data_IF_798253199162
#
_entry.id   IF_798253199162
#
_cell.length_a   1.000
_cell.length_b   1.000
_cell.length_c   1.000
_cell.angle_alpha   90.00
_cell.angle_beta   90.00
_cell.angle_gamma   90.00
#
_symmetry.space_group_name_H-M   'P 1'
#
loop_
_entity.id
_entity.type
_entity.pdbx_description
1 polymer ?
#
# COMPACT_ATOMS: atom_id res chain seq x y z
N UNK A 1 -22.90 -5.26 -14.49
CA UNK A 1 -21.43 -4.12 -15.31
C UNK A 1 -19.97 -4.78 -14.36
N UNK A 2 -19.05 -4.65 -14.97
CA UNK A 2 -17.84 -5.29 -14.05
C UNK A 2 -17.58 -4.45 -13.04
N UNK A 3 -17.03 -4.29 -12.31
CA UNK A 3 -16.22 -3.20 -10.98
C UNK A 3 -15.21 -3.14 -11.46
N UNK A 4 -14.68 -2.01 -11.14
CA UNK A 4 -13.35 -1.26 -11.53
C UNK A 4 -12.90 -1.02 -9.81
N UNK A 5 -11.52 -1.83 -9.63
CA UNK A 5 -11.05 -1.68 -8.52
C UNK A 5 -9.91 -0.59 -8.37
N UNK A 6 -10.03 0.74 -7.65
CA UNK A 6 -9.12 1.68 -8.67
C UNK A 6 -7.88 1.77 -7.34
N UNK A 7 -7.08 2.15 -7.44
CA UNK A 7 -5.61 2.22 -7.30
C UNK A 7 -5.34 3.36 -5.83
N UNK A 8 -5.38 2.88 -4.50
CA UNK A 8 -5.98 3.68 -3.78
C UNK A 8 -4.34 4.35 -2.59
N UNK A 9 -3.40 3.51 -2.66
CA UNK A 9 -2.26 3.70 -1.87
C UNK A 9 -0.81 3.04 -2.90
N UNK A 10 0.14 3.89 -2.33
CA UNK A 10 1.44 3.51 -3.18
C UNK A 10 2.39 3.04 -1.98
N UNK A 11 3.58 2.41 -2.17
CA UNK A 11 4.37 1.78 -1.05
C UNK A 11 5.98 1.81 -1.77
N UNK A 12 6.42 2.13 -0.73
CA UNK A 12 7.98 1.83 -0.90
C UNK A 12 8.42 1.92 -0.17
N UNK A 13 9.95 0.64 -0.18
CA UNK A 13 10.87 0.21 0.77
C UNK A 13 12.23 1.40 1.05
N UNK A 14 12.48 1.26 2.39
CA UNK A 14 13.25 2.63 3.08
C UNK A 14 14.69 1.45 3.59
N UNK A 15 15.67 1.75 3.19
CA UNK A 15 16.77 1.38 4.26
C UNK A 15 16.59 2.24 5.74
N UNK A 16 16.63 3.37 5.00
CA UNK A 16 16.59 4.24 6.52
C UNK A 16 15.77 5.03 6.28
N UNK A 17 14.64 5.29 7.18
CA UNK A 17 13.16 5.74 6.85
C UNK A 17 13.22 7.08 7.04
N UNK A 18 14.22 7.88 8.04
CA UNK A 18 14.25 9.21 8.81
C UNK A 18 14.59 9.69 7.05
N UNK A 19 15.92 9.20 6.71
CA UNK A 19 16.73 9.62 5.30
C UNK A 19 15.20 9.83 3.93
N UNK A 20 14.66 8.65 3.97
CA UNK A 20 13.80 8.81 3.15
C UNK A 20 12.63 10.01 3.36
N UNK A 21 12.48 9.96 4.52
CA UNK A 21 11.23 10.98 4.66
C UNK A 21 11.54 12.18 4.67
N UNK A 22 12.72 12.68 5.12
CA UNK A 22 13.43 14.02 5.06
C UNK A 22 13.42 14.36 3.02
N UNK A 23 13.75 13.12 3.13
CA UNK A 23 14.04 13.49 1.20
C UNK A 23 12.77 13.94 0.71
N UNK A 24 11.47 13.22 1.06
CA UNK A 24 10.32 13.52 -0.17
C UNK A 24 9.90 14.62 0.90
N UNK A 25 10.12 15.14 1.92
CA UNK A 25 9.93 16.48 2.59
C UNK A 25 9.96 17.43 2.17
N UNK A 26 11.53 17.36 1.88
CA UNK A 26 12.58 18.68 1.52
C UNK A 26 12.29 18.73 -0.12
N UNK A 27 12.48 17.93 -0.93
CA UNK A 27 12.20 17.79 -2.19
C UNK A 27 10.78 18.58 -2.33
N UNK A 28 9.70 17.59 -1.92
CA UNK A 28 8.37 17.49 -3.02
C UNK A 28 7.49 18.67 -1.84
N UNK A 29 7.63 18.45 -0.18
CA UNK A 29 6.75 18.80 0.56
C UNK A 29 5.69 17.90 1.32
N UNK A 30 6.28 16.62 0.96
CA UNK A 30 5.18 15.22 1.74
C UNK A 30 4.99 15.71 3.04
N UNK A 31 3.72 15.41 3.64
CA UNK A 31 3.87 15.02 5.26
C UNK A 31 4.26 13.50 5.73
N UNK A 32 4.79 13.16 6.14
CA UNK A 32 5.34 12.12 6.78
C UNK A 32 4.83 12.19 8.12
N UNK A 33 4.98 10.90 8.72
CA UNK A 33 4.04 10.20 9.80
C UNK A 33 4.94 9.05 9.96
N UNK A 34 6.42 8.91 10.98
CA UNK A 34 6.95 7.55 11.21
C UNK A 34 6.38 7.11 12.30
N UNK A 35 5.56 5.75 12.12
CA UNK A 35 4.96 5.07 13.35
C UNK A 35 6.33 4.01 14.01
N UNK A 36 5.58 3.62 14.68
CA UNK A 36 6.33 2.88 16.17
C UNK A 36 6.33 1.31 15.63
N UNK A 37 7.06 0.71 16.23
CA UNK A 37 7.17 -1.09 16.39
C UNK A 37 6.09 -1.76 16.04
N UNK A 38 5.00 -1.49 17.01
CA UNK A 38 3.60 -2.17 16.52
C UNK A 38 2.73 -1.74 15.14
N UNK A 39 3.78 -1.06 14.80
CA UNK A 39 3.15 -0.85 13.01
C UNK A 39 4.24 -1.31 11.99
N UNK A 40 5.18 -2.12 12.49
CA UNK A 40 6.44 -2.38 11.96
C UNK A 40 7.25 -1.33 11.42
N UNK A 41 7.35 -0.43 12.35
CA UNK A 41 8.01 1.15 12.11
C UNK A 41 7.85 1.73 10.39
N UNK A 42 6.39 1.57 10.10
CA UNK A 42 5.83 2.05 8.91
C UNK A 42 6.29 3.89 8.88
N UNK A 43 6.42 3.85 7.56
CA UNK A 43 5.75 5.60 7.50
C UNK A 43 4.72 6.21 6.47
N UNK A 44 4.04 6.93 7.25
CA UNK A 44 2.98 7.08 6.55
C UNK A 44 3.26 8.51 5.41
N UNK A 45 3.15 8.51 4.35
CA UNK A 45 3.97 9.82 3.45
C UNK A 45 2.11 10.26 2.44
N UNK A 46 1.60 11.65 2.98
CA UNK A 46 0.66 12.62 2.68
C UNK A 46 1.50 13.11 1.05
N UNK A 47 0.87 12.96 0.01
CA UNK A 47 1.32 13.44 -1.25
C UNK A 47 0.27 14.92 -1.28
N UNK A 48 -0.78 14.65 -0.82
CA UNK A 48 -1.32 16.15 -0.79
C UNK A 48 -2.16 16.48 0.73
N UNK A 49 -2.93 17.45 0.81
CA UNK A 49 -3.66 17.68 1.71
C UNK A 49 -4.58 16.14 1.96
N UNK A 50 -5.49 15.96 3.36
CA UNK A 50 -6.49 14.96 3.51
C UNK A 50 -7.36 15.75 4.74
N UNK A 51 -8.70 14.68 4.26
CA UNK A 51 -9.66 15.57 5.01
C UNK A 51 -9.22 15.02 6.52
N UNK A 52 -10.83 15.19 7.22
CA UNK A 52 -10.79 14.76 8.51
C UNK A 52 -10.69 13.21 8.68
N UNK A 53 -11.50 12.30 7.90
CA UNK A 53 -11.20 11.21 7.36
C UNK A 53 -9.44 10.60 7.40
N UNK A 54 -8.70 11.13 6.75
CA UNK A 54 -7.33 10.85 6.68
C UNK A 54 -7.06 10.25 5.23
N UNK A 55 -8.36 11.07 4.06
CA UNK A 55 -8.66 10.97 2.35
C UNK A 55 -8.00 12.04 1.98
N UNK A 56 -7.32 11.70 0.78
CA UNK A 56 -7.08 12.83 -0.14
C UNK A 56 -8.39 14.02 -0.54
N UNK A 57 -8.00 15.02 -0.69
CA UNK A 57 -9.06 15.70 -0.40
C UNK A 57 -9.34 16.21 -2.13
N UNK A 58 -8.00 16.28 -2.55
CA UNK A 58 -7.97 16.82 -4.26
C UNK A 58 -8.03 15.52 -4.82
N UNK A 59 -8.94 15.24 -6.06
CA UNK A 59 -9.16 14.09 -6.95
C UNK A 59 -7.46 14.36 -7.67
N UNK A 60 -7.01 12.45 -7.86
CA UNK A 60 -6.20 12.14 -8.23
C UNK A 60 -4.92 12.00 -7.15
N UNK A 61 -5.02 12.41 -6.19
CA UNK A 61 -3.85 12.34 -4.80
C UNK A 61 -4.16 11.40 -4.66
N UNK A 62 -2.74 10.21 -4.87
CA UNK A 62 -2.95 9.42 -4.11
C UNK A 62 -1.49 9.28 -2.47
N UNK A 63 -2.02 9.34 -1.37
CA UNK A 63 -1.46 9.34 -0.80
C UNK A 63 -0.37 7.41 -0.51
N UNK A 64 0.22 6.78 0.46
CA UNK A 64 1.19 5.78 0.21
C UNK A 64 2.21 6.12 1.73
N UNK A 65 3.14 5.09 1.62
CA UNK A 65 4.22 5.06 3.02
C UNK A 65 4.88 4.03 2.75
N UNK A 66 5.81 4.04 3.41
CA UNK A 66 7.00 3.08 3.15
C UNK A 66 7.71 2.39 3.93
N UNK A 67 7.84 1.48 3.72
CA UNK A 67 8.32 -0.09 4.47
C UNK A 67 9.80 -0.22 4.85
N UNK A 68 9.85 -0.60 6.10
CA UNK A 68 11.60 -1.28 6.11
C UNK A 68 11.68 -2.37 5.11
N UNK A 69 12.96 -1.42 4.37
CA UNK A 69 13.09 -3.20 2.96
C UNK A 69 13.70 -4.09 3.66
N UNK A 70 13.32 -5.59 3.47
CA UNK A 70 13.88 -6.85 4.29
C UNK A 70 15.14 -7.54 3.22
N UNK A 71 16.29 -7.83 4.49
CA UNK A 71 17.23 -8.57 3.18
C UNK A 71 16.71 -9.82 2.64
N UNK A 72 16.23 -10.30 2.79
CA UNK A 72 15.15 -11.46 2.19
C UNK A 72 14.07 -12.05 1.25
N UNK A 73 13.26 -10.25 1.33
CA UNK A 73 12.10 -10.35 0.85
C UNK A 73 12.50 -9.53 -0.94
N UNK A 74 10.98 -10.32 -1.56
CA UNK A 74 10.98 -10.34 -2.61
C UNK A 74 10.34 -9.15 -3.22
N UNK A 75 11.31 -8.58 -4.72
CA UNK A 75 10.85 -7.62 -5.63
C UNK A 75 10.19 -6.57 -4.73
N UNK A 76 11.48 -6.09 -3.46
CA UNK A 76 10.97 -5.19 -2.74
C UNK A 76 11.40 -3.21 -4.05
N UNK A 77 10.37 -3.13 -4.17
CA UNK A 77 10.63 -2.05 -5.62
C UNK A 77 8.96 -1.07 -5.34
N UNK A 78 8.99 0.29 -5.89
CA UNK A 78 8.13 1.01 -5.27
C UNK A 78 6.63 0.05 -6.15
N UNK A 79 5.96 0.36 -5.45
CA UNK A 79 4.91 -0.40 -5.85
C UNK A 79 3.14 -0.22 -5.27
N UNK A 80 1.73 -0.72 -5.85
CA UNK A 80 0.92 -0.17 -5.83
C UNK A 80 -0.24 -0.80 -4.49
N UNK A 81 -1.11 -0.04 -4.55
CA UNK A 81 -2.16 -0.70 -3.39
C UNK A 81 -3.42 -0.71 -3.98
N UNK A 82 -4.40 -1.86 -4.51
CA UNK A 82 -5.74 -1.68 -5.08
C UNK A 82 -6.84 -2.25 -4.01
N UNK A 83 -7.68 -1.49 -4.10
CA UNK A 83 -8.90 -1.59 -3.06
C UNK A 83 -10.26 -2.26 -3.51
N UNK A 84 -10.48 -3.64 -2.77
CA UNK A 84 -11.05 -4.54 -3.61
C UNK A 84 -12.49 -4.38 -2.32
N UNK A 85 -13.47 -4.93 -2.95
CA UNK A 85 -15.19 -5.18 -1.86
C UNK A 85 -14.65 -6.62 -1.07
N UNK A 86 -14.22 -7.58 -1.67
CA UNK A 86 -13.64 -8.80 -1.24
C UNK A 86 -12.65 -9.25 -2.15
N UNK A 87 -11.99 -9.96 -0.71
CA UNK A 87 -10.36 -9.93 -0.79
C UNK A 87 -10.27 -11.32 -1.13
N UNK A 88 -11.12 -12.16 -0.16
CA UNK A 88 -11.07 -13.50 -1.08
C UNK A 88 -11.13 -13.96 -2.18
N UNK A 89 -12.37 -13.13 -2.91
CA UNK A 89 -12.78 -13.04 -4.29
C UNK A 89 -11.74 -12.64 -5.59
N UNK A 90 -10.97 -11.39 -4.84
CA UNK A 90 -9.70 -10.97 -5.76
C UNK A 90 -8.79 -12.04 -5.87
N UNK A 91 -8.32 -12.21 -4.66
CA UNK A 91 -7.40 -13.56 -5.02
C UNK A 91 -7.47 -14.42 -5.70
N UNK A 92 -8.72 -15.00 -5.59
CA UNK A 92 -9.15 -16.29 -6.78
C UNK A 92 -9.06 -15.61 -8.20
N UNK A 93 -9.71 -14.83 -8.47
CA UNK A 93 -9.40 -13.48 -9.69
C UNK A 93 -8.06 -13.73 -10.13
N UNK A 94 -7.13 -12.85 -9.09
CA UNK A 94 -5.63 -13.04 -9.93
C UNK A 94 -4.91 -14.27 -9.83
N UNK A 95 -5.46 -15.38 -8.98
CA UNK A 95 -4.79 -16.87 -9.79
C UNK A 95 -5.56 -17.06 -10.58
N UNK A 96 -6.71 -16.91 -11.24
CA UNK A 96 -7.81 -17.20 -12.22
C UNK A 96 -6.76 -16.20 -13.72
N UNK A 97 -6.43 -15.17 -13.16
CA UNK A 97 -6.15 -14.48 -14.68
C UNK A 97 -4.44 -14.88 -14.72
N UNK A 98 -3.82 -15.73 -14.04
CA UNK A 98 -2.93 -15.97 -14.11
C UNK A 98 -1.36 -15.40 -12.81
N UNK A 99 -2.10 -14.51 -12.14
CA UNK A 99 -1.33 -14.08 -11.37
C UNK A 99 -0.74 -15.20 -10.38
N UNK A 100 0.15 -14.97 -8.98
CA UNK A 100 0.34 -15.63 -7.75
C UNK A 100 0.19 -15.06 -6.88
N UNK A 101 -0.38 -15.17 -5.73
CA UNK A 101 -1.06 -15.11 -4.76
C UNK A 101 0.05 -15.37 -3.57
N UNK A 102 0.26 -14.63 -2.57
CA UNK A 102 1.48 -14.46 -1.67
C UNK A 102 0.74 -14.45 -0.50
N UNK A 103 0.68 -15.77 -0.25
CA UNK A 103 0.16 -16.02 1.22
C UNK A 103 -1.17 -15.61 1.60
N UNK A 104 -1.44 -15.70 2.96
CA UNK A 104 -2.67 -15.19 3.30
C UNK A 104 -2.74 -14.13 3.77
N UNK A 105 -4.33 -13.33 3.42
CA UNK A 105 -4.74 -12.48 4.08
C UNK A 105 -4.26 -11.58 5.44
N UNK A 106 -3.61 -10.55 5.87
CA UNK A 106 -3.14 -9.96 6.82
C UNK A 106 -4.31 -9.20 7.21
N UNK A 107 -4.68 -8.95 8.83
CA UNK A 107 -5.58 -7.96 9.46
C UNK A 107 -4.68 -6.73 9.77
N UNK A 108 -4.68 -5.53 9.41
CA UNK A 108 -4.06 -4.93 9.63
C UNK A 108 -5.34 -3.69 10.77
N UNK A 109 -4.97 -3.53 11.96
CA UNK A 109 -5.41 -2.85 12.50
C UNK A 109 -6.22 -1.44 12.05
N UNK A 110 -7.40 -1.22 11.85
CA UNK A 110 -8.14 0.03 11.02
C UNK A 110 -8.16 0.53 10.08
N UNK A 111 -7.03 -0.49 9.34
CA UNK A 111 -7.02 -0.42 7.77
C UNK A 111 -7.92 -1.06 6.60
N UNK A 112 -7.62 -3.01 6.84
CA UNK A 112 -8.27 -3.91 6.31
C UNK A 112 -7.43 -4.97 6.81
N UNK A 113 -8.05 -5.96 5.35
CA UNK A 113 -7.43 -7.33 5.08
C UNK A 113 -6.17 -7.28 3.84
N UNK A 114 -5.20 -7.36 3.90
CA UNK A 114 -4.46 -7.28 2.91
C UNK A 114 -3.24 -8.09 2.27
N UNK A 115 -3.25 -8.19 0.94
CA UNK A 115 -2.44 -9.44 0.60
C UNK A 115 -1.63 -9.19 -0.67
N UNK A 116 -0.30 -9.39 -0.45
CA UNK A 116 0.51 -9.12 -2.26
C UNK A 116 0.30 -10.48 -2.97
N UNK A 117 0.62 -9.99 -3.87
CA UNK A 117 0.47 -10.73 -5.54
C UNK A 117 1.18 -10.02 -6.57
N UNK A 118 1.73 -11.36 -6.90
CA UNK A 118 2.82 -11.68 -8.65
C UNK A 118 1.68 -10.97 -9.44
N UNK A 119 1.91 -10.52 -10.24
CA UNK A 119 0.77 -10.33 -11.75
C UNK A 119 1.91 -10.89 -12.60
N UNK A 120 0.98 -10.90 -13.73
CA UNK A 120 2.03 -12.28 -15.21
C UNK A 120 3.39 -11.85 -15.34
N UNK A 121 3.52 -10.32 -15.12
CA UNK A 121 4.91 -10.02 -15.32
C UNK A 121 5.80 -9.86 -14.46
N UNK A 122 5.36 -10.25 -13.37
CA UNK A 122 6.84 -10.85 -12.05
C UNK A 122 6.73 -9.37 -11.17
N UNK A 123 5.93 -8.61 -11.43
CA UNK A 123 5.78 -7.56 -10.68
C UNK A 123 4.76 -7.32 -9.57
N UNK A 124 5.58 -7.31 -8.52
CA UNK A 124 4.87 -7.47 -6.82
C UNK A 124 3.50 -6.01 -6.83
N UNK A 125 2.23 -6.48 -6.42
CA UNK A 125 1.50 -5.10 -5.97
C UNK A 125 0.36 -6.05 -5.10
N UNK A 126 -0.07 -4.85 -4.69
CA UNK A 126 -1.13 -5.45 -3.38
C UNK A 126 -2.29 -5.06 -3.24
N UNK A 127 -3.31 -5.74 -2.98
CA UNK A 127 -4.60 -5.47 -2.71
C UNK A 127 -5.58 -5.46 -1.08
N UNK A 128 -5.63 -4.83 -1.10
CA UNK A 128 -7.00 -4.65 -0.03
C UNK A 128 -8.00 -4.31 0.31
N UNK A 129 -9.12 -5.01 1.23
CA UNK A 129 -10.57 -4.90 1.47
C UNK A 129 -10.26 -3.79 2.53
N UNK A 130 -10.76 -2.53 2.62
CA UNK A 130 -10.85 -1.51 3.82
C UNK A 130 -11.90 -1.94 4.34
N UNK A 131 -11.13 -1.67 6.26
CA UNK A 131 -12.89 -1.98 7.29
C UNK A 131 -13.38 -1.25 6.91
N UNK A 132 -14.59 -1.96 7.23
CA UNK A 132 -16.02 -0.35 6.77
C UNK A 132 -16.09 0.33 7.89
N UNK A 133 -16.19 1.12 7.65
CA UNK A 133 -16.84 2.57 8.68
C UNK A 133 -18.42 2.73 8.97
#
# INVERSE_FOLDING_TARGET
MKKINPVVHFEMPANDRERMADFYTNAFGWQTQLLGEETGNYVIANTGEIDENGRPKMAGTINGGFYPRRADGPAQYPSIVIAVENIADSMQKVTESGGEVLGEPMQIPGVGLYVSFFDTEGNRVSILQPDMV
#
